data_IF_897138648338
#
_entry.id   IF_897138648338
#
_cell.length_a   1.000
_cell.length_b   1.000
_cell.length_c   1.000
_cell.angle_alpha   90.00
_cell.angle_beta   90.00
_cell.angle_gamma   90.00
#
_symmetry.space_group_name_H-M   'P 1'
#
loop_
_entity.id
_entity.type
_entity.pdbx_description
1 polymer ?
#
# COMPACT_ATOMS: atom_id res chain seq x y z
N UNK A 1 -11.26 -20.03 -10.11
CA UNK A 1 -12.59 -19.66 -10.95
C UNK A 1 -13.69 -19.91 -10.09
N UNK A 2 -14.18 -18.87 -9.60
CA UNK A 2 -15.57 -18.63 -8.98
C UNK A 2 -16.55 -17.96 -9.53
N UNK A 3 -17.84 -17.82 -10.15
CA UNK A 3 -18.05 -17.55 -11.07
C UNK A 3 -19.64 -16.67 -10.20
N UNK A 4 -19.76 -15.11 -9.94
CA UNK A 4 -21.03 -14.70 -9.13
C UNK A 4 -22.34 -15.25 -10.16
N UNK A 5 -23.48 -15.43 -9.70
CA UNK A 5 -24.70 -15.57 -9.74
C UNK A 5 -25.92 -14.74 -9.06
N UNK A 6 -25.96 -13.67 -9.88
CA UNK A 6 -26.79 -12.31 -9.24
C UNK A 6 -28.48 -12.80 -9.95
N UNK A 7 -29.44 -13.12 -8.91
CA UNK A 7 -30.61 -12.75 -9.49
C UNK A 7 -31.28 -11.64 -8.53
N UNK A 8 -32.08 -11.29 -9.26
CA UNK A 8 -33.00 -9.76 -9.03
C UNK A 8 -34.23 -10.27 -8.58
N UNK A 9 -34.39 -10.28 -7.43
CA UNK A 9 -36.65 -9.94 -7.18
C UNK A 9 -36.13 -8.62 -6.86
N UNK A 10 -36.62 -7.24 -7.34
CA UNK A 10 -37.31 -6.68 -6.79
C UNK A 10 -38.64 -6.41 -5.80
N UNK A 11 -37.87 -6.13 -4.32
CA UNK A 11 -39.23 -5.68 -3.66
C UNK A 11 -38.83 -3.76 -2.95
N UNK A 12 -39.81 -3.45 -3.37
CA UNK A 12 -39.48 -1.78 -2.47
C UNK A 12 -39.97 -1.84 -1.37
N UNK A 13 -38.86 -1.49 -0.76
CA UNK A 13 -38.22 -1.05 0.64
C UNK A 13 -36.73 -0.56 0.54
N UNK A 14 -36.58 0.71 1.20
CA UNK A 14 -35.44 0.95 1.22
C UNK A 14 -34.18 0.45 1.57
N UNK A 15 -33.47 -0.10 0.46
CA UNK A 15 -32.29 -0.81 0.44
C UNK A 15 -31.16 -0.18 1.10
N UNK A 16 -31.04 0.27 2.06
CA UNK A 16 -29.73 1.22 2.77
C UNK A 16 -29.19 0.15 1.87
N UNK A 17 -27.83 0.29 0.52
CA UNK A 17 -27.14 -0.33 -0.32
C UNK A 17 -26.01 -0.05 0.68
N UNK A 18 -25.47 -0.74 1.58
CA UNK A 18 -24.70 -0.71 2.46
C UNK A 18 -23.15 -1.15 1.58
N UNK A 19 -22.43 0.00 0.78
CA UNK A 19 -21.43 -0.50 0.48
C UNK A 19 -20.15 -0.87 1.57
N UNK A 20 -19.86 -1.92 1.99
CA UNK A 20 -19.42 -2.54 2.25
C UNK A 20 -17.88 -1.71 2.08
N UNK A 21 -17.12 -0.75 2.07
CA UNK A 21 -15.79 -0.32 1.97
C UNK A 21 -14.85 -1.79 2.44
N UNK A 22 -14.39 -2.33 1.37
CA UNK A 22 -13.69 -3.51 1.78
C UNK A 22 -12.29 -2.55 2.66
N UNK A 23 -11.97 -3.79 3.70
CA UNK A 23 -10.67 -3.29 4.59
C UNK A 23 -9.70 -3.77 3.66
N UNK A 24 -8.45 -2.71 3.10
CA UNK A 24 -7.53 -3.36 2.25
C UNK A 24 -6.00 -3.05 3.19
N UNK A 25 -5.28 -3.80 2.62
CA UNK A 25 -4.03 -4.16 3.31
C UNK A 25 -3.26 -2.80 2.62
N UNK A 26 -2.17 -2.05 2.77
CA UNK A 26 -1.80 -0.60 2.69
C UNK A 26 -0.56 -0.68 3.70
N UNK A 27 0.44 0.45 2.63
CA UNK A 27 1.61 1.41 3.30
C UNK A 27 1.25 2.26 3.39
N UNK A 28 1.52 2.90 4.78
CA UNK A 28 0.84 4.13 5.29
C UNK A 28 2.15 5.07 5.14
N UNK A 29 2.52 6.73 4.82
CA UNK A 29 3.30 7.43 5.70
C UNK A 29 2.74 7.90 6.63
N UNK A 30 3.47 7.75 8.17
CA UNK A 30 3.43 8.20 9.66
C UNK A 30 3.28 9.27 9.57
N UNK A 31 4.54 10.17 9.58
CA UNK A 31 4.96 11.26 9.43
C UNK A 31 5.08 11.97 7.70
N UNK A 32 4.66 13.38 8.08
CA UNK A 32 4.27 13.77 6.66
C UNK A 32 5.81 14.68 6.45
N UNK A 33 6.38 15.06 7.56
CA UNK A 33 7.90 15.74 7.65
C UNK A 33 8.80 15.28 8.56
N UNK A 34 10.22 15.55 8.46
CA UNK A 34 11.00 15.79 9.20
C UNK A 34 12.21 14.14 9.02
N UNK A 35 12.77 14.02 9.72
CA UNK A 35 13.89 12.66 9.46
C UNK A 35 12.71 11.20 9.71
N UNK A 36 11.56 11.55 9.90
CA UNK A 36 11.13 9.89 9.81
C UNK A 36 9.65 10.25 8.78
N UNK A 37 9.78 10.94 7.72
CA UNK A 37 9.08 10.91 6.84
C UNK A 37 9.70 10.06 5.53
N UNK A 38 10.94 9.53 5.55
CA UNK A 38 11.44 8.32 4.82
C UNK A 38 10.78 6.90 5.45
N UNK A 39 10.14 6.87 6.27
CA UNK A 39 9.27 5.69 6.69
C UNK A 39 7.70 5.32 6.36
N UNK A 40 7.47 4.57 5.67
CA UNK A 40 6.23 3.80 5.75
C UNK A 40 5.76 2.88 6.41
N UNK A 41 4.35 2.11 6.84
CA UNK A 41 4.36 1.32 7.67
C UNK A 41 3.23 0.23 7.61
N UNK A 42 2.77 -0.88 7.38
CA UNK A 42 2.32 -1.60 7.32
C UNK A 42 0.86 -1.20 8.21
N UNK A 43 -0.46 -1.02 7.56
CA UNK A 43 -1.64 -1.43 8.33
C UNK A 43 -3.05 -1.80 7.24
N UNK A 44 -3.85 -1.55 7.80
CA UNK A 44 -5.00 -1.50 6.82
C UNK A 44 -6.08 -0.67 7.24
N UNK A 45 -6.18 -0.25 5.65
CA UNK A 45 -7.50 0.82 6.16
C UNK A 45 -8.68 0.36 7.02
N UNK A 46 -9.63 1.72 7.52
CA UNK A 46 -10.56 0.94 8.28
C UNK A 46 -11.92 1.81 8.29
N UNK A 47 -12.79 1.39 8.40
CA UNK A 47 -14.12 2.04 8.16
C UNK A 47 -14.56 2.85 9.10
N UNK A 48 -13.57 4.25 9.36
CA UNK A 48 -14.29 5.10 10.57
C UNK A 48 -14.20 6.77 9.75
N UNK A 49 -15.03 6.97 10.20
CA UNK A 49 -15.31 8.32 9.62
C UNK A 49 -14.99 9.87 10.75
N UNK A 50 -13.79 9.35 11.31
CA UNK A 50 -13.13 10.50 12.55
C UNK A 50 -12.27 11.59 11.25
N UNK A 51 -12.28 11.56 9.81
CA UNK A 51 -11.65 12.23 9.49
C UNK A 51 -12.11 12.05 7.73
N UNK A 52 -11.87 13.43 7.54
CA UNK A 52 -12.16 13.54 5.93
C UNK A 52 -10.30 12.90 5.31
N UNK A 53 -10.48 11.55 4.55
CA UNK A 53 -9.15 11.31 4.58
C UNK A 53 -9.67 9.47 4.48
N UNK A 54 -8.37 8.74 4.75
CA UNK A 54 -8.12 7.58 4.63
C UNK A 54 -8.13 7.73 6.23
N UNK A 55 -8.46 6.54 6.91
CA UNK A 55 -8.09 6.04 8.48
C UNK A 55 -7.63 4.73 8.03
N UNK A 56 -6.53 4.51 8.69
CA UNK A 56 -5.30 3.46 8.38
C UNK A 56 -5.42 3.06 10.32
N UNK A 57 -5.14 1.80 10.52
CA UNK A 57 -4.90 1.05 11.49
C UNK A 57 -3.51 0.38 11.18
N UNK A 58 -2.18 0.31 11.55
CA UNK A 58 -1.20 -0.12 11.68
C UNK A 58 -0.91 -1.62 12.11
N UNK A 59 -0.08 -1.99 12.05
CA UNK A 59 -0.20 -3.14 12.26
C UNK A 59 1.06 -3.81 13.54
N UNK A 60 1.13 -2.42 14.05
CA UNK A 60 2.10 -1.99 15.79
C UNK A 60 0.96 -1.26 16.70
N UNK A 61 -0.46 -1.53 16.45
CA UNK A 61 -1.37 -0.82 16.95
C UNK A 61 -2.04 -0.01 17.36
N UNK A 62 -1.21 1.76 16.36
CA UNK A 62 -1.21 2.89 16.11
C UNK A 62 -2.54 3.24 15.11
N UNK A 63 -2.82 4.09 15.13
CA UNK A 63 -3.59 4.13 13.97
C UNK A 63 -3.81 6.04 13.31
N UNK A 64 -4.11 6.06 12.41
CA UNK A 64 -4.09 7.67 11.51
C UNK A 64 -5.12 7.50 10.74
N UNK A 65 -5.57 8.80 10.69
CA UNK A 65 -5.51 9.86 9.15
C UNK A 65 -5.16 9.97 8.77
N UNK A 66 -4.68 9.73 6.83
CA UNK A 66 -4.79 9.88 6.24
C UNK A 66 -5.44 11.24 5.21
N UNK A 67 -5.00 12.64 5.82
CA UNK A 67 -6.15 13.44 4.76
C UNK A 67 -5.44 13.72 3.40
N UNK A 68 -4.40 13.68 3.60
CA UNK A 68 -3.22 13.37 2.01
C UNK A 68 -3.42 12.20 1.77
N UNK A 69 -4.43 12.21 0.47
CA UNK A 69 -4.45 10.67 -0.46
C UNK A 69 -2.94 10.08 -0.74
N UNK A 70 -1.91 11.07 -1.20
CA UNK A 70 -0.34 10.55 -1.54
C UNK A 70 0.15 9.47 -0.57
N UNK A 71 -0.16 9.62 0.16
CA UNK A 71 0.56 9.46 2.04
C UNK A 71 -0.19 7.93 2.18
N UNK A 72 -1.00 7.24 1.36
CA UNK A 72 -1.29 6.02 1.50
C UNK A 72 -1.44 4.75 -0.05
N UNK A 73 -0.68 4.28 0.29
CA UNK A 73 -0.32 3.23 -1.24
C UNK A 73 -0.98 1.73 -0.52
N UNK A 74 -1.80 1.33 -1.94
CA UNK A 74 -2.60 -0.11 -1.11
C UNK A 74 -1.17 -1.31 -1.30
N UNK A 75 -1.37 -1.99 -0.61
CA UNK A 75 -0.13 -3.41 -0.38
C UNK A 75 -0.48 -3.89 -1.93
N UNK A 76 0.01 -3.53 -2.68
CA UNK A 76 0.36 -4.39 -4.36
C UNK A 76 1.50 -4.91 -4.72
N UNK A 77 1.88 -6.03 -4.74
CA UNK A 77 3.35 -6.18 -4.64
C UNK A 77 3.21 -6.52 -6.57
N UNK A 78 4.84 -6.33 -6.85
CA UNK A 78 5.28 -6.00 -7.78
C UNK A 78 5.20 -7.00 -8.85
N UNK A 79 5.06 -8.34 -8.11
CA UNK A 79 4.35 -9.49 -8.69
C UNK A 79 3.09 -9.45 -9.11
N UNK A 80 2.31 -9.06 -9.00
CA UNK A 80 0.84 -8.72 -9.17
C UNK A 80 0.92 -7.50 -9.97
N UNK A 81 1.51 -6.61 -10.59
CA UNK A 81 1.34 -5.02 -11.49
C UNK A 81 2.13 -4.99 -12.65
N UNK A 82 3.02 -6.24 -12.97
CA UNK A 82 3.79 -5.73 -14.21
C UNK A 82 5.28 -4.49 -13.77
N UNK A 83 5.73 -4.74 -13.10
CA UNK A 83 6.36 -3.19 -12.51
C UNK A 83 8.32 -3.18 -13.44
N UNK A 84 8.23 -2.35 -13.77
CA UNK A 84 9.22 -2.31 -14.69
C UNK A 84 10.31 -1.27 -14.28
N UNK A 85 11.60 -1.52 -15.13
CA UNK A 85 12.29 -0.04 -14.74
C UNK A 85 11.47 1.10 -14.58
N UNK A 86 12.87 1.73 -14.13
CA UNK A 86 12.18 3.48 -13.83
C UNK A 86 10.57 3.20 -12.81
N UNK A 87 9.82 2.23 -12.18
CA UNK A 87 8.86 2.44 -11.51
C UNK A 87 9.41 2.98 -10.17
N UNK A 88 8.15 3.42 -9.41
CA UNK A 88 8.43 3.67 -7.90
C UNK A 88 8.16 2.88 -7.22
N UNK A 89 8.58 2.20 -6.35
CA UNK A 89 8.45 1.03 -5.09
C UNK A 89 8.47 1.60 -3.67
N UNK A 90 7.87 0.95 -2.72
CA UNK A 90 8.21 1.23 -1.52
C UNK A 90 8.42 -0.11 -1.14
N UNK A 91 9.47 -0.50 -0.72
CA UNK A 91 10.82 -1.56 -0.25
C UNK A 91 10.80 -2.10 1.03
N UNK A 92 11.08 -3.37 1.46
CA UNK A 92 11.90 -3.10 2.81
C UNK A 92 13.20 -3.38 2.59
N UNK A 93 14.24 -2.68 3.23
CA UNK A 93 15.79 -3.11 3.27
C UNK A 93 16.10 -4.00 3.88
N UNK A 94 15.65 -4.57 4.98
CA UNK A 94 15.93 -5.83 5.82
C UNK A 94 14.78 -6.88 5.65
N UNK A 95 15.05 -8.16 5.26
CA UNK A 95 13.80 -8.71 4.83
C UNK A 95 13.22 -9.75 6.49
N UNK A 96 14.24 -9.37 7.49
CA UNK A 96 14.39 -9.86 8.18
C UNK A 96 14.80 -9.08 10.08
N UNK A 97 14.45 -9.13 10.84
CA UNK A 97 14.89 -8.28 12.35
C UNK A 97 14.04 -7.03 12.82
N UNK A 98 14.65 -6.22 13.73
CA UNK A 98 13.90 -5.49 14.27
C UNK A 98 14.27 -3.82 13.44
N UNK A 99 14.25 -4.47 12.12
CA UNK A 99 13.68 -2.97 11.25
C UNK A 99 12.61 -3.55 10.44
N UNK A 100 12.61 -4.72 10.51
CA UNK A 100 11.19 -4.94 9.34
C UNK A 100 10.05 -4.55 9.23
N UNK A 101 10.19 -3.36 10.51
CA UNK A 101 8.87 -2.61 10.12
C UNK A 101 8.41 -1.61 9.22
N UNK A 102 9.68 -0.90 9.11
CA UNK A 102 9.70 -0.16 7.63
C UNK A 102 10.25 -0.45 6.20
N UNK A 103 9.30 0.71 5.61
CA UNK A 103 9.13 0.49 3.79
C UNK A 103 9.81 1.80 3.37
N UNK A 104 10.36 1.76 2.48
CA UNK A 104 11.50 2.64 2.15
C UNK A 104 10.94 2.93 0.61
N UNK A 105 11.30 4.42 0.44
CA UNK A 105 10.45 4.36 -1.24
C UNK A 105 11.95 4.24 -1.92
N UNK A 106 11.82 3.94 -3.32
CA UNK A 106 12.91 4.12 -4.08
C UNK A 106 12.55 3.86 -5.43
N UNK A 107 13.30 3.43 -6.08
CA UNK A 107 13.32 3.47 -7.99
C UNK A 107 13.79 1.88 -8.18
N UNK A 108 13.29 0.85 -9.04
CA UNK A 108 13.21 0.08 -10.02
C UNK A 108 14.36 0.51 -11.08
N UNK A 109 16.17 0.02 -10.76
CA UNK A 109 16.93 0.47 -11.60
C UNK A 109 17.34 -0.49 -12.62
N UNK A 110 17.12 -2.49 -12.69
CA UNK A 110 17.53 -3.40 -13.08
C UNK A 110 16.56 -4.58 -12.65
N UNK A 111 16.49 -5.18 -13.23
CA UNK A 111 15.91 -6.28 -13.34
C UNK A 111 16.69 -7.44 -13.85
N UNK A 112 16.81 -8.93 -13.06
CA UNK A 112 17.72 -9.85 -13.41
C UNK A 112 17.14 -11.34 -12.73
N UNK A 113 17.09 -12.22 -13.34
CA UNK A 113 16.82 -13.39 -13.07
C UNK A 113 15.40 -13.65 -12.14
N UNK A 114 14.40 -12.90 -12.72
CA UNK A 114 13.30 -12.65 -11.53
C UNK A 114 13.53 -11.89 -10.36
N UNK A 115 14.58 -11.04 -10.27
CA UNK A 115 14.56 -10.29 -8.94
C UNK A 115 14.34 -8.43 -9.71
N UNK A 116 14.56 -8.24 -8.31
CA UNK A 116 14.13 -6.58 -8.79
C UNK A 116 15.28 -5.76 -8.11
N UNK A 117 16.45 -5.04 -8.56
CA UNK A 117 16.90 -3.66 -8.10
C UNK A 117 16.53 -2.56 -7.47
N UNK A 118 16.83 -2.25 -6.72
CA UNK A 118 15.95 -0.96 -6.23
C UNK A 118 17.09 0.24 -5.67
N UNK A 119 17.14 1.17 -5.92
CA UNK A 119 17.78 2.73 -5.46
C UNK A 119 16.94 3.24 -4.26
N UNK A 120 17.43 3.28 -3.22
CA UNK A 120 16.51 4.42 -2.52
C UNK A 120 16.40 5.81 -2.66
N UNK A 121 15.82 6.04 -1.80
CA UNK A 121 15.71 7.95 -2.00
C UNK A 121 17.13 7.97 -1.07
N UNK A 122 17.18 7.28 -0.05
CA UNK A 122 18.32 7.69 0.68
C UNK A 122 19.70 7.48 0.02
N UNK A 123 19.65 6.68 -1.03
CA UNK A 123 21.26 6.16 -1.65
C UNK A 123 21.48 5.28 -1.37
N UNK A 124 20.87 4.40 -0.93
CA UNK A 124 21.23 2.72 -0.45
C UNK A 124 20.54 1.73 -1.61
N UNK A 125 21.07 0.56 -1.79
CA UNK A 125 20.74 -0.33 -2.83
C UNK A 125 20.65 -1.51 -2.18
N UNK A 126 19.52 -2.72 -2.96
CA UNK A 126 19.42 -3.94 -3.16
C UNK A 126 18.69 -4.33 -3.73
N UNK A 127 19.05 -5.56 -4.13
CA UNK A 127 18.44 -6.89 -4.65
C UNK A 127 17.08 -7.21 -4.11
N UNK A 128 15.83 -7.47 -4.35
CA UNK A 128 14.92 -8.31 -4.10
C UNK A 128 13.94 -9.53 -4.62
N UNK A 129 14.55 -10.55 -3.93
CA UNK A 129 14.15 -11.86 -4.58
C UNK A 129 12.54 -12.19 -3.98
N UNK A 130 12.10 -11.66 -2.67
CA UNK A 130 11.19 -11.87 -2.12
C UNK A 130 10.21 -10.77 -2.16
N UNK A 131 8.93 -11.06 -3.45
CA UNK A 131 8.29 -10.25 -3.73
C UNK A 131 7.39 -9.37 -2.17
N UNK A 132 6.81 -10.34 -1.48
CA UNK A 132 6.16 -9.55 -0.33
C UNK A 132 7.32 -8.53 0.40
N UNK A 133 8.37 -8.02 0.02
CA UNK A 133 9.19 -7.11 0.21
C UNK A 133 9.09 -5.59 -0.53
N UNK A 134 8.18 -5.97 -1.44
CA UNK A 134 8.44 -5.18 -2.87
C UNK A 134 7.18 -4.50 -3.07
N UNK A 135 6.78 -3.67 -3.03
CA UNK A 135 4.90 -3.08 -3.30
C UNK A 135 5.36 -2.01 -4.12
N UNK A 136 4.65 -1.68 -5.44
CA UNK A 136 4.32 -0.62 -6.48
C UNK A 136 4.01 0.71 -5.78
N UNK A 137 4.69 1.67 -6.39
CA UNK A 137 4.07 3.33 -5.33
C UNK A 137 2.72 3.56 -6.64
N UNK A 138 1.56 3.20 -6.21
CA UNK A 138 0.36 4.00 -6.62
C UNK A 138 -0.27 4.40 -5.60
N UNK A 139 -0.15 5.69 -5.13
CA UNK A 139 -0.85 6.08 -4.05
C UNK A 139 -2.35 5.47 -4.58
N UNK A 140 -3.64 6.03 -3.17
CA UNK A 140 -5.07 5.77 -3.71
C UNK A 140 -5.53 7.11 -4.17
N UNK A 141 -5.11 8.22 -3.92
CA UNK A 141 -5.03 9.91 -4.88
C UNK A 141 -4.74 9.06 -6.76
N UNK A 142 -4.31 8.05 -6.93
CA UNK A 142 -4.13 7.37 -8.80
C UNK A 142 -5.77 7.58 -9.08
N UNK A 143 -6.37 6.86 -8.11
CA UNK A 143 -7.65 5.79 -8.22
C UNK A 143 -8.81 6.74 -8.55
N UNK A 144 -8.59 7.92 -7.88
CA UNK A 144 -9.63 8.92 -7.63
C UNK A 144 -10.30 9.62 -8.51
N UNK A 145 -9.87 9.64 -10.36
CA UNK A 145 -10.30 10.31 -11.21
C UNK A 145 -11.41 9.93 -12.22
#
# INVERSE_FOLDING_TARGET
MRKLLFVFTMILGSISLSFAQTQIDVLGRYYDSGFNSKYWYKGSTSNSNSCDGVYVRYDDGDTKCHSDMYTVVPFVTVQSTGANIGDRVLARYYDSGYNSKYWYLGTITRKSGGEYFVEYDDGDTKWHGNFNTLVLFKPISYYGN
#
